data_IF_973553843802
#
_entry.id   IF_973553843802
#
_cell.length_a   1.000
_cell.length_b   1.000
_cell.length_c   1.000
_cell.angle_alpha   90.00
_cell.angle_beta   90.00
_cell.angle_gamma   90.00
#
_symmetry.space_group_name_H-M   'P 1'
#
loop_
_entity.id
_entity.type
_entity.pdbx_description
1 polymer ?
#
# COMPACT_ATOMS: atom_id res chain seq x y z
N UNK A 1 20.70 22.73 30.68
CA UNK A 1 21.75 22.17 29.71
C UNK A 1 20.73 20.73 29.17
N UNK A 2 18.91 20.58 28.77
CA UNK A 2 18.35 20.34 28.82
C UNK A 2 17.45 19.84 27.49
N UNK A 3 16.94 21.42 27.16
CA UNK A 3 16.19 22.07 26.14
C UNK A 3 16.76 21.16 24.91
N UNK A 4 18.15 21.19 24.56
CA UNK A 4 18.16 21.18 23.48
C UNK A 4 18.21 18.77 23.22
N UNK A 5 17.85 18.25 24.23
CA UNK A 5 18.36 16.78 23.91
C UNK A 5 16.56 16.65 24.38
N UNK A 6 15.75 16.94 25.01
CA UNK A 6 14.82 17.19 25.03
C UNK A 6 13.86 17.15 23.77
N UNK A 7 14.66 18.30 23.28
CA UNK A 7 13.79 18.67 21.55
C UNK A 7 14.62 17.32 20.44
N UNK A 8 15.59 17.14 20.76
CA UNK A 8 16.11 15.74 20.12
C UNK A 8 15.66 14.42 19.82
N UNK A 9 15.12 14.07 21.40
CA UNK A 9 14.41 12.90 21.13
C UNK A 9 12.90 13.19 20.92
N UNK A 10 12.55 14.17 21.15
CA UNK A 10 10.91 14.27 21.00
C UNK A 10 11.05 14.89 18.94
N UNK A 11 11.97 14.83 18.42
CA UNK A 11 11.83 15.14 16.97
C UNK A 11 12.04 13.63 16.37
N UNK A 12 12.92 13.19 16.95
CA UNK A 12 13.61 11.40 16.59
C UNK A 12 12.26 10.76 16.91
N UNK A 13 11.76 10.81 18.19
CA UNK A 13 10.16 10.20 18.74
C UNK A 13 8.90 9.84 17.29
N UNK A 14 9.05 11.66 16.99
CA UNK A 14 8.06 12.34 16.14
C UNK A 14 8.36 11.61 14.56
N UNK A 15 9.63 11.55 14.11
CA UNK A 15 9.94 10.86 12.82
C UNK A 15 9.73 9.58 12.79
N UNK A 16 10.10 8.65 13.93
CA UNK A 16 9.85 7.24 14.40
C UNK A 16 8.34 6.97 14.13
N UNK A 17 7.20 7.70 14.92
CA UNK A 17 5.87 7.64 14.11
C UNK A 17 5.66 8.07 13.02
N UNK A 18 5.65 8.67 12.53
CA UNK A 18 5.31 9.28 11.16
C UNK A 18 5.80 8.12 10.29
N UNK A 19 7.02 7.39 10.08
CA UNK A 19 7.65 6.48 9.22
C UNK A 19 6.40 5.12 9.49
N UNK A 20 6.38 4.63 10.67
CA UNK A 20 5.46 3.56 11.57
C UNK A 20 4.10 3.79 10.45
N UNK A 21 3.82 4.93 11.02
CA UNK A 21 2.25 5.66 10.47
C UNK A 21 2.10 5.12 8.56
N UNK A 22 3.52 5.36 7.81
CA UNK A 22 3.87 5.67 6.51
C UNK A 22 3.72 4.73 6.02
N UNK A 23 4.40 3.36 6.69
CA UNK A 23 4.53 1.71 6.43
C UNK A 23 3.10 1.00 6.54
N UNK A 24 2.34 1.61 7.84
CA UNK A 24 0.97 0.82 8.01
C UNK A 24 -0.10 1.38 6.97
N UNK A 25 0.24 2.66 6.63
CA UNK A 25 -0.87 2.88 5.42
C UNK A 25 -0.11 2.78 4.16
N UNK A 26 0.84 2.37 3.86
CA UNK A 26 1.34 1.62 2.50
C UNK A 26 0.97 0.08 2.20
N UNK A 27 1.18 -0.36 3.49
CA UNK A 27 1.03 -2.10 3.38
C UNK A 27 -0.66 -2.07 3.60
N UNK A 28 -1.57 -1.30 3.93
CA UNK A 28 -2.86 -0.90 3.81
C UNK A 28 -3.45 -0.72 2.33
N UNK A 29 -2.86 0.23 1.91
CA UNK A 29 -3.09 0.40 0.90
C UNK A 29 -2.58 -0.35 -0.64
N UNK A 30 -1.96 -0.78 -0.42
CA UNK A 30 -1.58 -2.25 -1.57
C UNK A 30 -2.23 -3.68 -1.44
N UNK A 31 -2.97 -3.51 -0.03
CA UNK A 31 -3.53 -4.83 0.29
C UNK A 31 -5.13 -4.55 -0.55
N UNK A 32 -5.43 -3.09 -0.25
CA UNK A 32 -6.83 -2.85 -1.06
C UNK A 32 -6.60 -2.76 -2.82
N UNK A 33 -5.32 -1.90 -2.92
CA UNK A 33 -5.35 -2.73 -4.27
C UNK A 33 -5.27 -3.84 -5.05
N UNK A 34 -4.34 -4.84 -4.12
CA UNK A 34 -4.57 -6.06 -4.18
C UNK A 34 -5.84 -6.83 -4.54
N UNK A 35 -6.74 -6.44 -3.22
CA UNK A 35 -8.35 -6.99 -3.44
C UNK A 35 -9.11 -6.21 -4.85
N UNK A 36 -9.18 -5.19 -5.21
CA UNK A 36 -9.53 -4.80 -6.52
C UNK A 36 -9.26 -5.40 -7.46
N UNK A 37 -8.30 -6.10 -7.48
CA UNK A 37 -7.20 -6.59 -8.66
C UNK A 37 -8.22 -7.88 -8.80
N UNK A 38 -7.87 -8.33 -7.24
CA UNK A 38 -8.01 -9.76 -7.73
C UNK A 38 -9.63 -9.91 -7.71
N UNK A 39 -10.87 -9.18 -7.53
CA UNK A 39 -11.99 -9.21 -8.24
C UNK A 39 -12.06 -9.04 -10.04
N UNK A 40 -11.32 -8.44 -10.25
CA UNK A 40 -10.97 -8.35 -11.59
C UNK A 40 -10.34 -9.37 -12.06
N UNK A 41 -9.49 -9.82 -11.38
CA UNK A 41 -9.22 -11.44 -11.63
C UNK A 41 -10.37 -12.64 -12.22
N UNK A 42 -10.95 -12.29 -11.06
CA UNK A 42 -12.49 -13.43 -10.63
C UNK A 42 -11.69 -14.52 -9.84
N UNK A 43 -10.88 -13.78 -8.91
CA UNK A 43 -10.20 -14.69 -7.82
C UNK A 43 -10.97 -15.16 -6.70
N UNK A 44 -10.77 -16.03 -6.47
CA UNK A 44 -11.64 -17.05 -5.11
C UNK A 44 -11.47 -16.45 -4.36
N UNK A 45 -11.93 -16.18 -2.71
CA UNK A 45 -11.54 -15.74 -1.51
C UNK A 45 -10.02 -15.75 -0.98
N UNK A 46 -9.77 -17.31 -0.83
CA UNK A 46 -8.48 -17.56 -0.93
C UNK A 46 -7.38 -17.11 -1.70
N UNK A 47 -7.87 -17.60 -3.22
CA UNK A 47 -6.61 -17.08 -3.85
C UNK A 47 -6.63 -15.39 -3.89
N UNK A 48 -7.88 -14.91 -3.38
CA UNK A 48 -7.80 -13.08 -3.26
C UNK A 48 -6.80 -12.88 -2.29
N UNK A 49 -6.63 -13.44 -1.17
CA UNK A 49 -6.39 -13.48 -0.01
C UNK A 49 -4.62 -13.53 0.35
N UNK A 50 -4.36 -14.58 -0.86
CA UNK A 50 -2.87 -14.75 -1.09
C UNK A 50 -2.59 -13.89 -2.00
N UNK A 51 -3.44 -13.63 -3.05
CA UNK A 51 -2.97 -12.24 -4.00
C UNK A 51 -2.63 -10.70 -3.36
N UNK A 52 -3.53 -10.52 -2.59
CA UNK A 52 -3.63 -9.38 -1.28
C UNK A 52 -2.51 -9.69 -0.98
N UNK A 53 -1.58 -10.60 0.06
CA UNK A 53 -0.35 -10.58 0.44
C UNK A 53 0.83 -10.40 -0.65
N UNK A 54 0.56 -11.18 -1.69
CA UNK A 54 1.70 -11.07 -2.77
C UNK A 54 1.63 -9.47 -3.31
N UNK A 55 0.71 -8.26 -3.41
CA UNK A 55 1.27 -7.26 -3.92
C UNK A 55 2.14 -6.76 -2.07
N UNK A 56 1.36 -6.95 -1.18
CA UNK A 56 2.15 -5.91 0.00
C UNK A 56 3.45 -6.81 -0.20
N UNK A 57 3.57 -7.57 -0.25
CA UNK A 57 5.02 -8.26 -0.77
C UNK A 57 6.33 -7.62 -1.72
N UNK A 58 5.21 -7.35 -2.59
CA UNK A 58 6.14 -6.33 -3.91
C UNK A 58 6.80 -5.39 -3.51
N UNK A 59 5.70 -4.61 -2.64
CA UNK A 59 6.81 -3.09 -2.16
C UNK A 59 8.01 -3.11 -1.45
N UNK A 60 7.98 -4.26 -1.02
CA UNK A 60 9.86 -4.20 -0.86
C UNK A 60 10.94 -4.28 -1.34
N UNK A 61 10.74 -4.40 -2.46
CA UNK A 61 11.66 -4.54 -3.69
C UNK A 61 12.52 -3.42 -3.95
N UNK A 62 11.84 -2.33 -4.12
CA UNK A 62 12.31 -0.68 -4.39
C UNK A 62 11.55 0.21 -3.63
N UNK A 63 12.25 1.26 -3.42
CA UNK A 63 11.45 2.55 -2.57
C UNK A 63 10.56 3.43 -3.35
N UNK A 64 9.34 3.43 -3.44
CA UNK A 64 8.00 3.71 -4.13
C UNK A 64 7.37 2.63 -4.56
N UNK A 65 6.43 2.88 -5.52
CA UNK A 65 5.35 2.44 -5.63
C UNK A 65 5.50 1.26 -7.01
N UNK A 66 6.35 1.34 -7.63
CA UNK A 66 6.49 0.92 -9.31
C UNK A 66 6.34 -0.54 -9.11
N UNK A 67 7.33 -1.11 -8.44
CA UNK A 67 6.83 -2.65 -8.61
C UNK A 67 5.56 -2.94 -7.90
N UNK A 68 4.20 -2.52 -7.06
CA UNK A 68 3.68 -2.83 -6.85
C UNK A 68 3.17 -2.75 -8.23
N UNK A 69 3.04 -1.28 -8.90
CA UNK A 69 2.20 -1.17 -10.03
C UNK A 69 2.40 -2.09 -11.21
N UNK A 70 3.79 -2.55 -11.37
CA UNK A 70 4.46 -3.04 -12.67
C UNK A 70 3.83 -4.75 -12.40
N UNK A 71 3.15 -5.04 -11.12
CA UNK A 71 3.24 -6.61 -10.63
C UNK A 71 1.58 -6.16 -11.21
N UNK A 72 1.22 -5.71 -10.49
CA UNK A 72 -0.51 -5.61 -10.52
C UNK A 72 -1.06 -5.25 -12.09
N UNK A 73 -0.05 -4.66 -12.85
CA UNK A 73 -0.21 -4.47 -14.45
C UNK A 73 -0.19 -5.93 -15.10
N UNK A 74 0.86 -6.58 -14.77
CA UNK A 74 1.47 -7.96 -15.09
C UNK A 74 0.50 -9.15 -15.33
N UNK A 75 -0.04 -8.86 -13.89
CA UNK A 75 -1.16 -9.46 -13.25
C UNK A 75 -2.80 -9.84 -14.29
N UNK A 76 -2.74 -8.51 -13.90
CA UNK A 76 -4.28 -8.42 -14.78
C UNK A 76 -4.36 -8.33 -16.15
N UNK A 77 -3.24 -7.77 -16.85
CA UNK A 77 -3.16 -8.43 -18.36
C UNK A 77 -2.58 -9.82 -18.51
N UNK A 78 -2.06 -10.70 -17.55
CA UNK A 78 -1.73 -11.94 -18.11
C UNK A 78 -3.69 -12.57 -17.66
N UNK A 79 -4.39 -11.65 -16.75
CA UNK A 79 -5.76 -12.37 -16.97
C UNK A 79 -6.31 -11.85 -17.44
N UNK A 80 -6.42 -11.05 -19.09
CA UNK A 80 -6.93 -10.76 -20.18
C UNK A 80 -7.98 -9.62 -19.53
N UNK A 81 -7.50 -8.55 -17.92
CA UNK A 81 -8.33 -7.86 -17.86
C UNK A 81 -7.65 -6.69 -18.86
N UNK A 82 -8.88 -5.74 -19.04
CA UNK A 82 -8.49 -4.39 -20.23
C UNK A 82 -8.09 -3.43 -18.73
N UNK A 83 -7.16 -2.93 -18.17
CA UNK A 83 -6.87 -2.03 -17.62
C UNK A 83 -5.58 -1.62 -18.04
N UNK A 84 -5.22 -0.28 -18.04
CA UNK A 84 -3.58 0.83 -18.21
C UNK A 84 -3.23 0.71 -16.58
N UNK A 85 -1.77 0.98 -17.00
CA UNK A 85 -1.08 1.92 -16.02
C UNK A 85 -1.74 2.95 -14.94
N UNK A 86 -2.38 3.81 -15.80
CA UNK A 86 -2.65 4.83 -15.69
C UNK A 86 -4.23 4.76 -14.70
N UNK A 87 -4.75 3.72 -14.58
CA UNK A 87 -6.10 3.45 -14.31
C UNK A 87 -5.32 2.84 -12.71
N UNK A 88 -4.26 1.60 -13.26
CA UNK A 88 -3.57 1.04 -11.23
C UNK A 88 -3.48 1.95 -10.83
N UNK A 89 -2.78 3.59 -11.62
CA UNK A 89 -2.21 4.56 -10.65
C UNK A 89 -3.39 5.52 -10.12
N UNK A 90 -4.24 5.87 -10.66
CA UNK A 90 -5.75 6.43 -10.02
C UNK A 90 -6.21 5.66 -8.71
N UNK A 91 -6.66 4.26 -9.27
CA UNK A 91 -6.45 3.57 -8.06
C UNK A 91 -5.94 3.60 -6.85
N UNK A 92 -4.44 3.37 -6.98
CA UNK A 92 -3.36 3.23 -6.25
C UNK A 92 -3.89 4.56 -5.15
N UNK A 93 -3.80 5.65 -5.73
CA UNK A 93 -4.61 6.91 -4.98
C UNK A 93 -5.42 6.93 -4.28
N UNK A 94 -6.77 6.55 -5.08
CA UNK A 94 -7.88 6.28 -3.98
C UNK A 94 -7.80 5.33 -3.07
N UNK A 95 -6.68 3.90 -3.36
CA UNK A 95 -6.54 2.99 -1.76
C UNK A 95 -5.66 4.05 -1.25
N UNK A 96 -4.94 5.14 -1.01
CA UNK A 96 -4.13 5.61 -0.29
C UNK A 96 -4.88 6.44 0.20
N UNK A 97 -6.15 7.30 0.14
CA UNK A 97 -7.25 8.24 0.74
C UNK A 97 -7.78 7.32 1.61
N UNK A 98 -8.34 5.52 1.12
CA UNK A 98 -9.27 5.09 1.68
C UNK A 98 -8.24 4.10 3.27
N UNK A 99 -7.16 3.47 2.64
CA UNK A 99 -6.12 3.43 3.75
C UNK A 99 -5.70 3.89 5.02
N UNK A 100 -5.64 5.37 4.80
CA UNK A 100 -5.41 6.89 5.93
C UNK A 100 -6.66 6.56 7.01
N UNK A 101 -7.66 6.73 5.70
CA UNK A 101 -8.91 6.94 6.55
C UNK A 101 -9.60 5.67 7.20
N UNK A 102 -9.33 4.37 7.19
CA UNK A 102 -9.19 2.98 7.53
C UNK A 102 -8.52 3.13 9.18
N UNK A 103 -7.08 3.78 9.06
CA UNK A 103 -5.86 3.36 10.30
C UNK A 103 -6.79 4.56 11.16
N UNK A 104 -7.16 5.52 10.80
CA UNK A 104 -7.74 6.51 11.63
C UNK A 104 -8.63 6.14 12.48
N UNK A 105 -9.63 5.47 11.69
CA UNK A 105 -10.50 4.64 12.14
C UNK A 105 -10.61 3.89 12.79
N UNK A 106 -9.38 3.04 13.31
CA UNK A 106 -9.27 1.58 13.95
C UNK A 106 -8.27 2.62 15.27
N UNK A 107 -7.93 3.66 15.57
CA UNK A 107 -7.25 4.33 16.64
C UNK A 107 -8.20 4.58 17.99
#
# INVERSE_FOLDING_TARGET
MTDFKDRERAEEAKFAMDEDTAFRVAARRNRLLGEWAAGLMGLTEEEADAYKKAVVQADFEEAGDEDVIRKVLGDLTAAGSDVSEADIRAKLDECSVEARRQLMSES
#
